data_IF_392242479123
#
_entry.id   IF_392242479123
#
_cell.length_a   1.000
_cell.length_b   1.000
_cell.length_c   1.000
_cell.angle_alpha   90.00
_cell.angle_beta   90.00
_cell.angle_gamma   90.00
#
_symmetry.space_group_name_H-M   'P 1'
#
loop_
_entity.id
_entity.type
_entity.pdbx_description
1 polymer ?
#
# COMPACT_ATOMS: atom_id res chain seq x y z
N UNK A 1 23.33 -24.33 -10.63
CA UNK A 1 22.98 -22.87 -10.55
C UNK A 1 23.95 -21.92 -9.74
N UNK A 2 24.15 -21.13 -10.40
CA UNK A 2 25.29 -20.00 -9.72
C UNK A 2 24.51 -19.23 -9.04
N UNK A 3 25.69 -18.27 -7.90
CA UNK A 3 24.92 -17.87 -7.03
C UNK A 3 24.76 -16.15 -7.50
N UNK A 4 25.11 -16.02 -8.43
CA UNK A 4 24.27 -14.79 -9.15
C UNK A 4 22.90 -14.97 -9.70
N UNK A 5 22.51 -16.35 -10.34
CA UNK A 5 21.16 -16.34 -10.42
C UNK A 5 20.20 -16.52 -9.31
N UNK A 6 20.89 -17.23 -8.10
CA UNK A 6 20.13 -17.10 -6.70
C UNK A 6 20.25 -15.41 -6.62
N UNK A 7 20.93 -14.51 -6.44
CA UNK A 7 20.76 -13.40 -6.21
C UNK A 7 19.49 -12.19 -7.39
N UNK A 8 19.38 -12.84 -8.41
CA UNK A 8 18.61 -12.24 -9.59
C UNK A 8 17.34 -12.87 -8.80
N UNK A 9 17.38 -13.95 -8.39
CA UNK A 9 15.89 -14.56 -8.61
C UNK A 9 15.34 -13.61 -6.81
N UNK A 10 16.14 -13.84 -5.82
CA UNK A 10 16.09 -13.19 -4.86
C UNK A 10 15.41 -11.70 -4.75
N UNK A 11 16.30 -10.78 -6.13
CA UNK A 11 15.64 -9.33 -6.15
C UNK A 11 14.12 -9.44 -6.67
N UNK A 12 14.10 -10.21 -8.24
CA UNK A 12 12.37 -10.06 -8.84
C UNK A 12 11.99 -10.69 -7.53
N UNK A 13 11.69 -11.56 -6.44
CA UNK A 13 10.87 -12.10 -5.32
C UNK A 13 10.42 -10.74 -4.76
N UNK A 14 11.77 -9.98 -4.59
CA UNK A 14 11.33 -8.61 -3.57
C UNK A 14 10.47 -7.54 -3.79
N UNK A 15 10.60 -7.29 -5.54
CA UNK A 15 10.10 -6.40 -5.72
C UNK A 15 8.37 -7.12 -6.31
N UNK A 16 7.91 -8.21 -6.32
CA UNK A 16 6.96 -9.14 -6.40
C UNK A 16 5.98 -9.23 -5.02
N UNK A 17 6.62 -9.35 -3.85
CA UNK A 17 6.28 -9.19 -2.87
C UNK A 17 5.48 -8.02 -2.57
N UNK A 18 6.50 -6.56 -2.68
CA UNK A 18 6.21 -5.28 -2.59
C UNK A 18 4.52 -5.42 -3.28
N UNK A 19 4.87 -5.36 -4.42
CA UNK A 19 3.77 -5.51 -5.79
C UNK A 19 1.98 -6.24 -4.78
N UNK A 20 2.37 -7.27 -4.49
CA UNK A 20 1.46 -7.93 -3.75
C UNK A 20 0.72 -7.79 -2.82
N UNK A 21 1.96 -7.05 -1.79
CA UNK A 21 1.53 -6.57 -0.55
C UNK A 21 0.66 -5.18 -1.00
N UNK A 22 0.83 -4.33 -1.89
CA UNK A 22 0.37 -3.23 -2.27
C UNK A 22 -0.50 -3.16 -2.84
N UNK A 23 -0.86 -3.95 -3.75
CA UNK A 23 -2.39 -4.68 -4.33
C UNK A 23 -3.36 -5.33 -3.22
N UNK A 24 -2.74 -5.35 -2.71
CA UNK A 24 -3.54 -6.55 -1.46
C UNK A 24 -3.81 -5.21 -0.42
N UNK A 25 -3.19 -4.56 0.07
CA UNK A 25 -3.59 -3.49 0.95
C UNK A 25 -4.85 -2.74 0.14
N UNK A 26 -4.72 -2.28 -1.29
CA UNK A 26 -5.85 -1.14 -1.58
C UNK A 26 -6.82 -2.43 -1.86
N UNK A 27 -6.77 -3.82 -1.81
CA UNK A 27 -7.95 -4.52 -2.18
C UNK A 27 -8.70 -4.49 -1.33
N UNK A 28 -8.11 -4.61 0.47
CA UNK A 28 -8.55 -4.74 1.62
C UNK A 28 -9.49 -3.54 1.74
N UNK A 29 -8.73 -2.50 1.73
CA UNK A 29 -9.05 -0.98 1.91
C UNK A 29 -10.25 -0.44 1.18
N UNK A 30 -10.49 -0.87 -0.28
CA UNK A 30 -11.68 -0.68 -0.82
C UNK A 30 -12.54 -1.38 -0.33
N UNK A 31 -12.64 -2.89 -0.55
CA UNK A 31 -13.64 -3.75 0.32
C UNK A 31 -14.21 -3.41 1.21
N UNK A 32 -13.50 -2.77 2.65
CA UNK A 32 -14.39 -2.92 3.44
C UNK A 32 -14.65 -1.02 3.60
N UNK A 33 -13.61 -0.03 3.19
CA UNK A 33 -14.24 1.44 3.40
C UNK A 33 -14.98 1.71 2.03
N UNK A 34 -15.12 1.42 1.15
CA UNK A 34 -15.72 1.72 -0.61
C UNK A 34 -16.88 0.76 -0.82
N UNK A 35 -17.01 -0.28 0.20
CA UNK A 35 -17.92 -1.31 -0.55
C UNK A 35 -17.56 -1.96 -2.27
N UNK A 36 -16.29 -1.60 -2.69
CA UNK A 36 -16.11 -1.77 -4.10
C UNK A 36 -15.73 -3.47 -4.75
N UNK A 37 -15.17 -3.94 -3.37
CA UNK A 37 -14.74 -5.35 -3.60
C UNK A 37 -15.57 -6.18 -2.70
N UNK A 38 -15.28 -7.64 -2.44
CA UNK A 38 -16.07 -8.72 -2.18
C UNK A 38 -15.16 -8.64 -0.37
N UNK A 39 -16.31 -7.84 0.52
CA UNK A 39 -15.32 -8.02 2.22
C UNK A 39 -14.90 -9.89 2.14
N UNK A 40 -15.93 -10.85 1.98
CA UNK A 40 -15.57 -12.35 2.04
C UNK A 40 -14.31 -12.56 1.40
N UNK A 41 -14.13 -12.03 -0.03
CA UNK A 41 -12.53 -12.57 -0.30
C UNK A 41 -11.21 -11.85 0.12
N UNK A 42 -12.18 -10.35 0.67
CA UNK A 42 -10.98 -9.33 1.19
C UNK A 42 -10.55 -10.14 2.66
N UNK A 43 -11.58 -10.54 3.73
CA UNK A 43 -11.37 -11.16 4.87
C UNK A 43 -10.21 -12.38 4.46
N UNK A 44 -10.31 -13.11 3.46
CA UNK A 44 -9.36 -14.70 2.87
C UNK A 44 -7.75 -14.31 2.75
N UNK A 45 -7.98 -12.87 1.84
CA UNK A 45 -6.59 -11.74 1.37
C UNK A 45 -5.74 -11.69 2.48
N UNK A 46 -6.28 -10.85 3.26
CA UNK A 46 -5.34 -10.53 3.99
C UNK A 46 -4.33 -11.09 5.46
N UNK A 47 -4.48 -12.59 5.86
CA UNK A 47 -3.96 -13.20 6.70
C UNK A 47 -2.38 -13.67 5.24
N UNK A 48 -2.75 -13.83 4.50
CA UNK A 48 -2.05 -14.35 3.20
C UNK A 48 -1.20 -12.95 2.98
N UNK A 49 -1.21 -11.42 3.25
CA UNK A 49 -0.79 -10.41 2.56
C UNK A 49 0.20 -10.17 3.88
N UNK A 50 -0.28 -10.48 5.52
CA UNK A 50 0.01 -10.05 6.66
C UNK A 50 1.26 -10.92 7.00
N UNK A 51 1.07 -12.44 6.01
CA UNK A 51 2.37 -13.39 6.12
C UNK A 51 3.47 -13.14 5.47
N UNK A 52 3.11 -12.44 4.05
CA UNK A 52 3.85 -12.09 2.81
C UNK A 52 4.78 -11.13 3.77
N UNK A 53 4.13 -9.97 3.95
CA UNK A 53 4.74 -9.38 4.31
C UNK A 53 5.72 -9.45 5.93
N UNK A 54 5.50 -10.55 7.24
CA UNK A 54 5.86 -10.42 7.76
C UNK A 54 7.40 -11.60 7.34
N UNK A 55 7.07 -12.80 6.53
CA UNK A 55 8.47 -12.91 5.90
C UNK A 55 9.32 -12.09 5.34
N UNK A 56 9.24 -11.55 4.52
CA UNK A 56 9.85 -10.17 4.20
C UNK A 56 10.59 -9.38 4.82
N UNK A 57 9.83 -8.97 6.13
CA UNK A 57 10.87 -8.18 7.14
C UNK A 57 10.92 -9.40 7.88
N UNK A 58 11.17 -10.46 8.11
CA UNK A 58 12.10 -11.43 8.98
C UNK A 58 13.30 -11.53 8.32
N UNK A 59 13.33 -11.47 6.69
CA UNK A 59 14.51 -12.02 5.94
C UNK A 59 15.17 -10.70 5.31
N UNK A 60 14.78 -9.32 5.97
CA UNK A 60 15.22 -8.05 4.82
C UNK A 60 14.96 -7.27 5.57
N UNK A 61 15.79 -6.45 6.22
CA UNK A 61 15.81 -4.86 7.38
C UNK A 61 15.36 -3.86 6.38
N UNK A 62 15.91 -3.94 5.64
CA UNK A 62 15.40 -2.58 4.36
C UNK A 62 13.71 -2.74 4.29
N UNK A 63 13.40 -3.65 3.86
CA UNK A 63 12.05 -4.20 3.78
C UNK A 63 11.21 -4.15 4.48
N UNK A 64 11.90 -4.39 5.86
CA UNK A 64 10.71 -4.54 6.57
C UNK A 64 11.08 -2.97 7.30
N UNK A 65 11.86 -2.30 6.86
CA UNK A 65 11.76 -0.44 7.56
C UNK A 65 11.37 0.22 6.24
N UNK A 66 10.69 0.18 5.07
CA UNK A 66 10.15 0.49 4.11
C UNK A 66 8.64 0.24 4.33
N UNK A 67 8.14 -1.07 4.70
CA UNK A 67 7.10 -1.38 4.53
C UNK A 67 6.58 -0.86 6.35
N UNK A 68 7.53 -1.20 7.20
CA UNK A 68 6.73 -0.14 8.59
C UNK A 68 6.76 1.43 8.56
N UNK A 69 7.40 1.57 7.95
CA UNK A 69 7.43 3.40 7.39
C UNK A 69 6.08 3.50 6.75
N UNK A 70 5.69 2.75 5.88
CA UNK A 70 3.86 3.24 5.56
C UNK A 70 2.95 2.40 7.11
N UNK A 71 3.48 1.52 7.15
CA UNK A 71 2.39 1.46 8.31
C UNK A 71 2.16 2.59 9.33
N UNK A 72 3.28 3.04 9.68
CA UNK A 72 3.82 4.12 10.94
C UNK A 72 2.63 5.41 10.35
N UNK A 73 3.27 5.35 9.25
CA UNK A 73 3.01 7.06 8.20
C UNK A 73 0.47 6.56 8.62
N UNK A 74 0.34 5.38 7.67
CA UNK A 74 -1.51 5.39 8.22
C UNK A 74 -1.45 5.23 9.84
N UNK A 75 -1.11 4.80 10.32
CA UNK A 75 -1.36 4.79 12.23
C UNK A 75 -1.44 6.23 12.82
N UNK A 76 -0.37 6.78 12.43
CA UNK A 76 -0.06 8.23 12.87
C UNK A 76 -1.11 9.51 12.05
N UNK A 77 -2.08 8.83 11.10
CA UNK A 77 -2.52 10.01 10.31
C UNK A 77 -3.99 8.95 11.03
N UNK A 78 -4.36 8.39 11.58
CA UNK A 78 -5.57 7.67 11.85
C UNK A 78 -6.39 7.20 10.92
N UNK A 79 -6.28 6.33 9.91
CA UNK A 79 -6.87 5.74 9.02
C UNK A 79 -7.20 4.43 8.69
N UNK A 80 -6.33 4.11 9.93
CA UNK A 80 -7.49 2.73 10.12
C UNK A 80 -8.63 2.49 10.86
N UNK A 81 -9.33 2.39 10.29
CA UNK A 81 -10.85 2.35 10.58
C UNK A 81 -11.31 0.86 11.05
N UNK A 82 -10.67 0.01 10.04
CA UNK A 82 -11.75 -1.22 9.93
C UNK A 82 -10.70 -2.40 10.94
N UNK A 83 -11.57 -3.09 11.27
CA UNK A 83 -11.40 -4.36 11.90
C UNK A 83 -9.82 -5.26 11.71
N UNK A 84 -10.50 -5.46 10.63
CA UNK A 84 -9.09 -6.49 9.86
C UNK A 84 -7.69 -5.84 9.59
N UNK A 85 -7.53 -4.64 9.36
CA UNK A 85 -6.85 -3.75 9.45
C UNK A 85 -6.34 -3.65 10.83
N UNK A 86 -6.79 -3.34 11.68
CA UNK A 86 -6.39 -3.49 13.34
C UNK A 86 -5.76 -4.64 13.94
N UNK A 87 -6.68 -5.50 13.39
CA UNK A 87 -5.86 -7.22 14.20
C UNK A 87 -4.53 -7.40 13.24
N UNK A 88 -4.76 -6.76 11.57
CA UNK A 88 -3.59 -7.18 11.16
C UNK A 88 -2.28 -6.59 11.23
N UNK A 89 -2.30 -4.92 11.86
CA UNK A 89 -1.74 -4.14 12.07
C UNK A 89 -0.58 -4.62 14.10
N UNK A 90 -1.79 -4.91 14.58
CA UNK A 90 -1.49 -5.83 15.65
C UNK A 90 -0.84 -6.77 15.61
N UNK A 91 -0.85 -8.07 14.66
CA UNK A 91 0.04 -8.82 14.19
C UNK A 91 1.32 -8.20 14.03
N UNK A 92 1.70 -7.57 13.02
CA UNK A 92 2.61 -6.69 12.19
C UNK A 92 3.93 -5.98 13.39
N UNK A 93 2.71 -5.40 14.23
CA UNK A 93 3.99 -4.43 15.22
C UNK A 93 3.96 -5.48 16.12
N UNK A 94 3.37 -6.68 16.94
CA UNK A 94 3.60 -7.84 17.55
C UNK A 94 4.98 -8.61 17.03
N UNK A 95 5.06 -8.80 16.01
CA UNK A 95 6.10 -9.44 15.49
C UNK A 95 7.22 -8.43 15.34
N UNK A 96 7.07 -7.22 14.98
CA UNK A 96 8.04 -6.15 14.65
C UNK A 96 9.24 -6.10 16.06
N UNK A 97 7.92 -5.95 17.00
CA UNK A 97 8.94 -6.24 18.96
C UNK A 97 9.92 -7.41 19.04
N UNK A 98 8.87 -8.70 18.71
CA UNK A 98 9.61 -9.84 18.99
C UNK A 98 10.49 -10.32 17.79
N UNK A 99 10.76 -9.22 16.54
CA UNK A 99 12.12 -10.04 16.04
C UNK A 99 13.21 -9.13 15.13
N UNK A 100 12.56 -7.86 15.12
CA UNK A 100 13.58 -6.83 14.39
C UNK A 100 13.62 -5.84 14.42
N UNK A 101 13.17 -5.18 15.78
CA UNK A 101 13.26 -4.33 16.43
C UNK A 101 14.48 -3.46 16.24
N UNK A 102 15.59 -4.19 16.61
CA UNK A 102 17.39 -3.73 16.87
C UNK A 102 17.77 -4.09 15.69
N UNK A 103 17.01 -4.48 14.10
CA UNK A 103 17.55 -4.47 13.32
C UNK A 103 16.94 -3.47 11.89
N UNK A 104 16.38 -2.80 12.06
CA UNK A 104 15.75 -1.15 11.31
C UNK A 104 16.93 -0.25 11.18
N UNK A 105 16.27 -0.10 9.90
CA UNK A 105 17.15 1.24 9.78
C UNK A 105 16.22 2.42 10.17
N UNK A 106 16.56 2.61 11.56
CA UNK A 106 15.95 4.11 12.42
C UNK A 106 15.95 5.40 11.73
N UNK A 107 17.00 5.75 10.97
CA UNK A 107 16.89 7.06 10.14
C UNK A 107 16.38 6.90 8.57
N UNK A 108 16.56 5.86 8.56
CA UNK A 108 15.23 5.85 7.30
C UNK A 108 14.08 5.60 7.35
N UNK A 109 13.72 4.90 8.52
CA UNK A 109 12.37 4.47 9.02
C UNK A 109 11.79 5.59 9.45
N UNK A 110 12.28 6.71 10.71
CA UNK A 110 11.68 7.92 10.86
C UNK A 110 11.34 8.87 9.82
N UNK A 111 12.27 9.01 8.75
CA UNK A 111 12.50 9.77 7.91
C UNK A 111 10.92 9.29 6.61
N UNK A 112 11.16 8.05 6.62
CA UNK A 112 9.94 7.71 5.37
C UNK A 112 8.45 7.94 5.91
N UNK A 113 8.55 7.66 7.34
CA UNK A 113 7.07 7.71 8.31
C UNK A 113 7.04 9.03 8.09
N UNK A 114 7.74 10.45 8.39
CA UNK A 114 7.77 11.48 8.19
C UNK A 114 6.67 11.80 7.01
N UNK A 115 7.76 11.70 5.38
CA UNK A 115 7.51 11.51 4.18
C UNK A 115 5.97 10.91 3.81
N UNK A 116 5.67 9.37 4.76
CA UNK A 116 4.35 9.29 4.62
C UNK A 116 3.24 10.21 5.21
N UNK A 117 3.40 11.00 6.61
CA UNK A 117 2.80 11.03 6.94
C UNK A 117 2.15 12.62 6.42
N UNK A 118 3.27 12.71 5.70
CA UNK A 118 2.84 14.42 4.98
C UNK A 118 2.38 13.88 3.55
N UNK A 119 2.55 13.13 3.24
CA UNK A 119 1.59 13.06 2.45
C UNK A 119 0.39 12.23 2.14
N UNK A 120 -0.18 11.89 3.44
CA UNK A 120 -1.51 10.84 3.95
C UNK A 120 -2.28 13.14 4.50
N UNK A 121 -1.38 13.76 5.14
CA UNK A 121 -1.82 14.97 5.60
C UNK A 121 -2.34 15.53 4.52
N UNK A 122 -1.23 15.80 3.70
CA UNK A 122 -1.79 16.19 2.02
C UNK A 122 -2.76 16.27 1.15
N UNK A 123 -3.24 14.70 1.35
CA UNK A 123 -4.08 14.31 0.15
C UNK A 123 -5.12 14.63 1.08
N UNK A 124 -5.42 14.06 2.35
CA UNK A 124 -6.77 14.78 3.26
C UNK A 124 -6.82 16.62 3.13
N UNK A 125 -5.71 17.37 3.15
CA UNK A 125 -5.58 18.67 2.75
C UNK A 125 -6.43 19.01 1.26
N UNK A 126 -6.30 18.30 0.45
CA UNK A 126 -6.84 18.71 -0.98
C UNK A 126 -7.64 18.32 -0.83
N UNK A 127 -8.43 17.26 -0.40
CA UNK A 127 -9.63 16.36 -0.50
C UNK A 127 -10.58 17.51 0.41
N UNK A 128 -10.12 18.45 1.17
CA UNK A 128 -11.02 19.23 2.21
C UNK A 128 -11.09 20.79 1.28
N UNK A 129 -9.67 21.37 0.45
CA UNK A 129 -9.62 22.16 -0.52
C UNK A 129 -9.81 22.99 -1.70
N UNK A 130 -10.09 23.57 -2.11
CA UNK A 130 -10.26 24.15 -3.62
C UNK A 130 -8.65 24.46 -3.55
N UNK A 131 -7.49 23.75 -4.13
CA UNK A 131 -5.93 23.49 -4.58
C UNK A 131 -5.88 23.69 -6.13
N UNK A 132 -4.36 24.13 -6.32
CA UNK A 132 -4.30 24.21 -7.50
C UNK A 132 -3.84 22.71 -8.02
N UNK A 133 -4.19 21.92 -9.39
CA UNK A 133 -4.45 20.80 -10.41
C UNK A 133 -2.68 20.19 -9.80
N UNK A 134 -1.65 20.93 -9.64
CA UNK A 134 -0.35 19.67 -9.38
C UNK A 134 -0.26 19.94 -7.82
N UNK A 135 -0.83 20.44 -6.98
CA UNK A 135 -0.85 20.11 -5.56
C UNK A 135 -1.69 18.93 -5.33
N UNK A 136 -2.99 19.01 -5.66
CA UNK A 136 -3.75 17.88 -5.84
C UNK A 136 -3.67 16.52 -6.45
N UNK A 137 -2.20 16.65 -7.74
CA UNK A 137 -1.73 15.58 -8.17
C UNK A 137 -0.45 15.23 -6.98
N UNK A 138 0.17 16.07 -6.55
CA UNK A 138 0.88 15.57 -5.73
C UNK A 138 0.84 14.72 -4.71
N UNK A 139 0.04 15.47 -3.81
CA UNK A 139 -0.81 14.51 -2.54
C UNK A 139 -1.25 13.06 -3.47
N UNK A 140 -2.31 13.35 -3.91
CA UNK A 140 -2.98 12.17 -4.71
C UNK A 140 -2.55 10.69 -4.76
N UNK A 141 -0.71 11.27 -5.32
CA UNK A 141 -0.33 10.07 -5.63
C UNK A 141 1.67 9.82 -4.51
N UNK A 142 0.28 10.46 -3.43
CA UNK A 142 2.00 9.76 -2.90
C UNK A 142 3.25 10.24 -2.82
N UNK A 143 3.58 11.21 -3.30
CA UNK A 143 4.54 11.87 -4.29
C UNK A 143 5.93 12.32 -2.67
N UNK A 144 6.00 12.52 -1.92
CA UNK A 144 6.64 12.64 -0.86
C UNK A 144 7.43 11.30 -0.08
N UNK A 145 6.47 10.44 -0.26
CA UNK A 145 7.47 9.10 0.06
C UNK A 145 8.54 8.18 -1.06
N UNK A 146 7.89 8.70 -1.83
CA UNK A 146 8.81 8.77 -3.65
C UNK A 146 10.18 9.10 -3.62
N UNK A 147 9.99 10.80 -3.55
CA UNK A 147 11.09 11.21 -3.45
C UNK A 147 12.21 11.29 -2.22
N UNK A 148 11.63 10.93 -0.93
CA UNK A 148 11.83 10.30 0.40
C UNK A 148 13.17 9.22 0.23
N UNK A 149 12.09 8.03 -0.64
CA UNK A 149 13.10 6.68 -1.13
C UNK A 149 13.58 7.16 -1.56
N UNK A 150 13.69 8.00 -3.10
CA UNK A 150 14.75 8.04 -3.95
C UNK A 150 16.07 9.17 -3.33
N UNK A 151 15.70 9.87 -2.44
CA UNK A 151 16.64 10.44 -1.76
C UNK A 151 17.69 9.58 -0.83
N UNK A 152 16.90 8.83 -0.31
CA UNK A 152 17.95 8.10 0.33
C UNK A 152 18.77 7.21 -0.38
N UNK A 153 18.12 6.92 -1.37
CA UNK A 153 18.95 5.74 -2.47
C UNK A 153 20.33 6.61 -2.62
N UNK A 154 19.91 7.99 -3.44
CA UNK A 154 20.90 8.91 -4.08
C UNK A 154 22.17 8.78 -2.30
N UNK A 155 21.91 9.67 -1.47
CA UNK A 155 22.87 9.01 -0.25
C UNK A 155 22.91 8.31 0.54
N UNK A 156 23.22 6.83 -0.46
CA UNK A 156 23.87 5.31 -0.62
C UNK A 156 23.15 4.96 0.78
N UNK A 157 21.89 5.33 1.05
CA UNK A 157 21.41 5.03 2.60
C UNK A 157 20.79 4.03 2.46
N UNK A 158 19.91 3.68 1.46
CA UNK A 158 19.20 2.37 0.63
C UNK A 158 19.44 2.20 -0.65
N UNK A 159 19.57 0.48 -0.97
CA UNK A 159 19.84 0.10 -2.32
C UNK A 159 19.16 0.28 -3.20
N UNK A 160 18.92 0.79 -4.13
CA UNK A 160 18.22 1.47 -5.54
C UNK A 160 17.38 -0.08 -5.63
N UNK A 161 17.86 -1.21 -5.47
CA UNK A 161 16.38 -2.13 -5.87
C UNK A 161 14.95 -2.05 -4.97
N UNK A 162 15.27 -1.20 -3.73
CA UNK A 162 13.97 -0.60 -2.78
C UNK A 162 13.28 -0.14 -3.48
N UNK A 163 13.93 1.13 -4.58
CA UNK A 163 13.05 2.30 -5.15
C UNK A 163 12.06 1.59 -5.98
N UNK A 164 12.92 0.65 -6.82
CA UNK A 164 12.03 0.08 -7.68
C UNK A 164 10.66 -0.94 -6.72
N UNK A 165 11.01 -1.60 -5.78
CA UNK A 165 10.34 -2.63 -4.94
C UNK A 165 9.06 -1.61 -4.56
N UNK A 166 9.52 -0.15 -3.98
CA UNK A 166 8.79 0.54 -3.73
C UNK A 166 7.77 1.26 -5.05
N UNK A 167 7.99 1.59 -6.32
CA UNK A 167 7.36 1.47 -6.82
C UNK A 167 6.72 0.72 -7.64
N UNK A 168 7.19 -0.61 -7.60
CA UNK A 168 6.36 -1.54 -7.70
C UNK A 168 5.04 -1.86 -6.97
N UNK A 169 5.06 -1.63 -5.58
CA UNK A 169 4.26 -1.54 -4.88
C UNK A 169 3.26 -0.66 -4.83
N UNK A 170 3.59 0.88 -5.12
CA UNK A 170 2.62 1.85 -5.27
C UNK A 170 1.93 1.63 -6.90
N UNK A 171 2.49 1.22 -7.55
CA UNK A 171 1.88 0.75 -9.07
C UNK A 171 0.74 -0.08 -8.88
N UNK A 172 1.54 -1.04 -8.00
CA UNK A 172 0.35 -2.32 -7.68
C UNK A 172 -0.84 -1.73 -7.09
N UNK A 173 -0.93 -1.16 -5.85
CA UNK A 173 -1.62 -0.46 -5.21
C UNK A 173 -2.64 0.66 -6.27
N UNK A 174 -2.30 1.82 -6.86
CA UNK A 174 -3.28 2.32 -7.69
C UNK A 174 -3.59 1.73 -8.72
N UNK A 175 -3.04 0.43 -9.36
CA UNK A 175 -3.28 -0.29 -10.34
C UNK A 175 -5.30 -0.97 -9.70
N UNK A 176 -4.82 -1.22 -8.39
CA UNK A 176 -6.09 -1.72 -7.52
C UNK A 176 -7.34 -1.11 -7.41
N UNK A 177 -6.70 0.52 -7.30
CA UNK A 177 -7.94 1.41 -7.40
C UNK A 177 -8.56 2.05 -8.45
N UNK A 178 -8.11 1.87 -9.21
CA UNK A 178 -8.53 2.06 -11.11
C UNK A 178 -9.39 0.97 -11.30
N UNK A 179 -9.03 -0.20 -10.94
CA UNK A 179 -10.13 -1.43 -11.10
C UNK A 179 -11.33 -1.18 -10.15
N UNK A 180 -10.99 -0.91 -9.14
CA UNK A 180 -11.91 -0.51 -8.06
C UNK A 180 -13.20 0.76 -8.49
N UNK A 181 -12.40 1.56 -9.32
CA UNK A 181 -13.39 2.84 -10.38
C UNK A 181 -14.14 2.30 -11.07
N UNK A 182 -13.63 1.48 -12.29
CA UNK A 182 -13.83 0.96 -13.69
C UNK A 182 -15.00 0.06 -12.96
N UNK A 183 -15.06 -0.87 -11.96
CA UNK A 183 -15.66 -1.71 -11.11
C UNK A 183 -17.42 -0.87 -10.88
N UNK A 184 -16.98 -0.21 -10.19
CA UNK A 184 -18.37 0.91 -9.92
C UNK A 184 -19.46 1.25 -10.90
N UNK A 185 -18.16 2.18 -12.06
CA UNK A 185 -18.61 2.58 -12.87
C UNK A 185 -19.73 1.68 -13.65
N UNK A 186 -19.33 0.29 -14.21
CA UNK A 186 -20.01 -0.64 -14.38
C UNK A 186 -21.18 -1.39 -13.86
N UNK A 187 -21.36 -1.48 -12.29
CA UNK A 187 -22.08 -1.27 -11.69
C UNK A 187 -23.33 -0.51 -11.75
N UNK A 188 -22.96 1.04 -11.56
CA UNK A 188 -23.93 1.86 -11.48
C UNK A 188 -24.45 2.37 -13.26
N UNK A 189 -23.35 1.49 -14.21
CA UNK A 189 -24.42 1.43 -15.98
C UNK A 189 -25.52 0.65 -15.74
N UNK A 190 -25.06 -0.56 -15.55
CA UNK A 190 -26.25 -1.50 -15.34
C UNK A 190 -27.35 -2.31 -14.37
N UNK A 191 -27.06 -1.05 -13.46
CA UNK A 191 -28.46 -0.29 -12.32
C UNK A 191 -29.51 0.36 -13.41
N UNK A 192 -28.69 1.34 -13.71
CA UNK A 192 -29.83 2.52 -14.71
C UNK A 192 -30.06 1.87 -15.67
N UNK A 193 -29.62 0.49 -16.80
CA UNK A 193 -29.64 -0.01 -17.23
C UNK A 193 -31.12 -1.18 -17.20
N UNK A 194 -31.33 -1.48 -16.02
CA UNK A 194 -32.40 -2.28 -15.31
C UNK A 194 -33.65 -1.51 -15.09
N UNK A 195 -33.00 0.02 -14.37
CA UNK A 195 -34.27 0.59 -14.03
C UNK A 195 -34.62 1.47 -15.09
N UNK A 196 -34.77 1.70 -16.24
CA UNK A 196 -34.83 1.65 -18.25
C UNK A 196 -35.74 1.18 -18.04
N UNK A 197 -35.95 -0.35 -17.81
CA UNK A 197 -36.92 -1.43 -18.20
C UNK A 197 -37.09 -2.21 -16.97
N UNK A 198 -38.70 -0.90 -16.79
CA UNK A 198 -39.93 -1.89 -16.53
C UNK A 198 -40.53 -2.35 -16.94
N UNK A 199 -40.55 -3.71 -17.08
CA UNK A 199 -41.55 -4.53 -17.46
C UNK A 199 -42.87 -3.53 -18.42
N UNK A 200 -42.60 -3.96 -19.78
CA UNK A 200 -43.19 -4.02 -21.22
C UNK A 200 -44.08 -5.70 -20.66
N UNK A 201 -45.04 -5.88 -19.92
CA UNK A 201 -45.36 -7.34 -19.27
C UNK A 201 -47.15 -6.87 -19.68
N UNK A 202 -47.57 -7.51 -21.16
CA UNK A 202 -48.58 -7.55 -22.22
C UNK A 202 -49.94 -7.44 -21.45
#
# INVERSE_FOLDING_TARGET
>A
MGPLYCALISQIAIILAFAIIGAGLKYIDDAFDEDRFSKKKAISIAPIIVLIWICLSLFDSVSATILFSILFAVLLTGKIDNLIFKVSTIALISILFLTQMLNLLWIPLVFLTLMGVADEKGNDYVDNHATLKLVEFLFSYRFCMKMGLLSLCILTLLPWLYLLAFLAHDGAYESVRMLGKISVAHQRKKKHTIAISPTVNE
#
